data_IF_844207884979
#
_entry.id   IF_844207884979
#
_cell.length_a   1.000
_cell.length_b   1.000
_cell.length_c   1.000
_cell.angle_alpha   90.00
_cell.angle_beta   90.00
_cell.angle_gamma   90.00
#
_symmetry.space_group_name_H-M   'P 1'
#
loop_
_entity.id
_entity.type
_entity.pdbx_description
1 polymer ?
#
# COMPACT_ATOMS: atom_id res chain seq x y z
N UNK A 1 -6.97 -19.63 6.41
CA UNK A 1 -8.33 -19.98 6.63
C UNK A 1 -8.84 -19.35 7.83
N UNK A 2 -9.85 -18.60 7.84
CA UNK A 2 -9.97 -17.74 9.30
C UNK A 2 -11.51 -17.74 9.53
N UNK A 3 -12.06 -17.33 10.41
CA UNK A 3 -13.18 -17.28 11.31
C UNK A 3 -13.26 -16.08 12.35
N UNK A 4 -14.14 -15.27 11.43
CA UNK A 4 -14.95 -13.58 11.80
C UNK A 4 -15.99 -13.90 11.60
N UNK A 5 -16.92 -12.78 12.69
CA UNK A 5 -18.03 -12.39 13.10
C UNK A 5 -19.14 -14.04 12.80
N UNK A 6 -18.55 -15.01 13.53
CA UNK A 6 -19.26 -16.84 12.96
C UNK A 6 -18.89 -17.36 11.80
N UNK A 7 -18.72 -16.51 10.81
CA UNK A 7 -18.48 -17.08 9.59
C UNK A 7 -16.91 -17.50 9.66
N UNK A 8 -16.69 -18.43 8.71
CA UNK A 8 -15.40 -19.78 8.78
C UNK A 8 -15.32 -19.86 6.94
N UNK A 9 -14.36 -19.29 6.85
CA UNK A 9 -13.59 -19.39 5.05
C UNK A 9 -12.12 -18.62 5.05
N UNK A 10 -12.14 -18.49 3.49
CA UNK A 10 -11.19 -18.15 3.12
C UNK A 10 -11.27 -16.93 2.37
N UNK A 11 -10.67 -15.71 2.54
CA UNK A 11 -10.59 -14.54 2.57
C UNK A 11 -10.20 -14.82 1.17
N UNK A 12 -11.55 -13.63 0.04
CA UNK A 12 -10.63 -14.00 -1.21
C UNK A 12 -10.63 -12.67 -1.91
N UNK A 13 -11.11 -11.67 -1.16
CA UNK A 13 -11.00 -10.18 -1.48
C UNK A 13 -11.20 -9.39 -0.01
N UNK A 14 -10.48 -8.04 0.06
CA UNK A 14 -10.68 -6.90 0.73
C UNK A 14 -10.40 -6.09 0.40
N UNK A 15 -11.14 -5.32 0.47
CA UNK A 15 -12.29 -3.28 -0.33
C UNK A 15 -11.42 -2.47 0.61
N UNK A 16 -12.05 -1.59 0.29
CA UNK A 16 -12.29 -0.49 1.00
C UNK A 16 -13.34 -0.25 1.66
N UNK A 17 -14.26 -0.66 1.03
CA UNK A 17 -16.20 -1.21 1.62
C UNK A 17 -16.06 -2.27 2.64
N UNK A 18 -15.43 -3.34 1.89
CA UNK A 18 -15.75 -4.67 2.87
C UNK A 18 -14.74 -5.78 2.68
N UNK A 19 -14.69 -6.93 3.38
CA UNK A 19 -14.28 -7.61 3.05
C UNK A 19 -14.76 -9.15 2.43
N UNK A 20 -14.59 -9.62 1.80
CA UNK A 20 -15.59 -10.97 1.03
C UNK A 20 -14.54 -12.47 1.18
N UNK A 21 -15.10 -13.10 2.11
CA UNK A 21 -15.37 -14.47 2.39
C UNK A 21 -15.55 -15.64 1.86
N UNK A 22 -15.26 -16.66 1.43
CA UNK A 22 -16.21 -17.35 0.43
C UNK A 22 -15.45 -18.86 1.67
N UNK A 23 -17.00 -19.31 1.69
CA UNK A 23 -17.10 -20.16 2.73
C UNK A 23 -16.79 -21.51 2.02
N UNK A 24 -17.23 -22.56 3.02
CA UNK A 24 -16.58 -24.27 2.25
C UNK A 24 -18.02 -24.66 1.09
N UNK A 25 -19.08 -24.00 1.40
CA UNK A 25 -20.07 -24.29 0.52
C UNK A 25 -20.18 -24.02 -0.48
N UNK A 26 -18.68 -22.75 -1.12
CA UNK A 26 -18.57 -21.84 -1.79
C UNK A 26 -18.94 -21.07 -2.13
N UNK A 27 -19.97 -20.12 -1.43
CA UNK A 27 -20.66 -19.03 -1.26
C UNK A 27 -19.92 -18.35 -0.75
N UNK A 28 -20.52 -17.08 -1.46
CA UNK A 28 -19.56 -15.68 -1.13
C UNK A 28 -20.58 -14.81 -0.67
N UNK A 29 -19.79 -14.51 1.08
CA UNK A 29 -20.34 -13.67 1.79
C UNK A 29 -19.47 -12.12 1.46
N UNK A 30 -20.18 -10.81 1.60
CA UNK A 30 -19.63 -10.23 1.91
C UNK A 30 -19.57 -9.56 3.32
N UNK A 31 -18.28 -8.94 4.06
CA UNK A 31 -19.04 -8.35 5.47
C UNK A 31 -18.22 -6.99 5.61
N UNK A 32 -18.94 -5.44 6.05
CA UNK A 32 -18.18 -4.49 6.28
C UNK A 32 -17.01 -4.42 6.83
N UNK A 33 -16.02 -3.67 6.72
CA UNK A 33 -15.04 -3.41 7.20
C UNK A 33 -15.61 -3.32 8.53
N UNK A 34 -16.30 -2.25 8.74
CA UNK A 34 -16.54 -1.48 9.83
C UNK A 34 -17.01 -2.86 11.01
N UNK A 35 -17.84 -3.71 10.58
CA UNK A 35 -17.88 -5.40 11.53
C UNK A 35 -16.68 -6.16 11.73
N UNK A 36 -16.03 -5.82 10.27
CA UNK A 36 -14.71 -6.69 10.24
C UNK A 36 -13.77 -6.43 11.86
N UNK A 37 -13.79 -5.14 11.57
CA UNK A 37 -12.55 -4.19 11.96
C UNK A 37 -12.96 -4.39 14.00
N UNK A 38 -14.38 -4.58 14.03
CA UNK A 38 -14.58 -4.79 15.96
C UNK A 38 -14.99 -6.05 15.89
N UNK A 39 -14.52 -7.61 15.63
CA UNK A 39 -15.18 -8.88 15.84
C UNK A 39 -13.61 -9.44 16.29
N UNK A 40 -13.72 -10.64 16.99
CA UNK A 40 -12.66 -11.39 17.18
C UNK A 40 -12.40 -12.26 15.22
N UNK A 41 -11.29 -12.28 15.38
CA UNK A 41 -10.63 -12.71 14.46
C UNK A 41 -9.65 -14.35 14.35
N UNK A 42 -10.21 -15.34 14.49
CA UNK A 42 -9.74 -16.18 14.71
C UNK A 42 -8.59 -16.83 13.28
N UNK A 43 -7.21 -17.00 13.10
CA UNK A 43 -6.73 -17.46 11.76
C UNK A 43 -6.49 -19.05 12.21
N UNK A 44 -7.04 -20.13 11.45
CA UNK A 44 -6.31 -20.91 11.49
C UNK A 44 -5.66 -21.85 10.63
N UNK A 45 -4.78 -20.88 9.52
CA UNK A 45 -3.82 -21.26 8.50
C UNK A 45 -2.83 -21.23 9.44
N UNK A 46 -2.25 -22.56 10.12
CA UNK A 46 -0.75 -23.08 10.02
C UNK A 46 -0.20 -22.38 9.77
N UNK A 47 0.83 -21.41 9.76
CA UNK A 47 1.82 -21.32 9.62
C UNK A 47 2.96 -22.19 10.27
N UNK A 48 3.39 -22.64 9.63
CA UNK A 48 4.50 -23.88 10.51
C UNK A 48 5.14 -23.21 11.87
N UNK A 49 5.01 -23.66 13.11
CA UNK A 49 5.39 -23.33 14.39
C UNK A 49 6.81 -22.81 13.89
N UNK A 50 7.38 -22.07 13.64
CA UNK A 50 8.49 -22.12 14.07
C UNK A 50 8.71 -21.69 15.46
N UNK A 51 9.43 -23.08 16.14
CA UNK A 51 9.76 -22.83 17.70
C UNK A 51 10.38 -21.71 17.87
N UNK A 52 9.23 -21.09 18.70
CA UNK A 52 9.71 -19.64 19.13
C UNK A 52 11.25 -19.84 19.92
N UNK A 53 12.40 -20.20 19.40
CA UNK A 53 13.43 -19.78 20.11
C UNK A 53 13.89 -18.56 21.07
N UNK A 54 13.74 -18.53 22.15
CA UNK A 54 14.14 -17.26 22.59
C UNK A 54 15.00 -16.54 22.31
N UNK A 55 14.59 -15.41 21.13
CA UNK A 55 15.58 -14.81 20.56
C UNK A 55 16.38 -14.24 21.13
N UNK A 56 18.16 -14.44 20.73
CA UNK A 56 19.30 -14.08 21.63
C UNK A 56 18.71 -12.61 21.71
N UNK A 57 19.57 -12.02 22.92
CA UNK A 57 19.73 -10.56 23.27
C UNK A 57 19.86 -9.65 22.00
N UNK A 58 20.52 -10.14 21.35
CA UNK A 58 20.77 -9.19 19.48
C UNK A 58 19.53 -8.50 19.10
N UNK A 59 18.94 -9.66 19.07
CA UNK A 59 17.65 -9.18 18.58
C UNK A 59 16.21 -8.66 18.86
N UNK A 60 16.45 -8.27 20.48
CA UNK A 60 16.06 -7.05 20.97
C UNK A 60 15.86 -5.41 21.00
N UNK A 61 17.03 -5.31 20.30
CA UNK A 61 17.81 -4.21 19.52
C UNK A 61 16.05 -3.77 18.64
N UNK A 62 15.35 -4.42 17.57
CA UNK A 62 14.80 -4.38 17.35
C UNK A 62 13.19 -3.87 17.45
N UNK A 63 12.99 -4.17 19.08
CA UNK A 63 11.85 -3.68 19.61
C UNK A 63 11.40 -1.99 19.84
N UNK A 64 13.41 -1.25 19.89
CA UNK A 64 13.59 0.01 19.99
C UNK A 64 13.35 1.11 18.53
N UNK A 65 13.94 0.55 17.60
CA UNK A 65 13.05 0.69 16.00
C UNK A 65 11.89 0.62 15.73
N UNK A 66 10.96 -0.66 16.25
CA UNK A 66 9.58 -0.98 16.38
C UNK A 66 8.93 0.59 16.84
N UNK A 67 9.17 0.65 17.81
CA UNK A 67 8.49 2.28 18.98
C UNK A 67 8.84 3.31 18.20
N UNK A 68 10.00 3.10 17.54
CA UNK A 68 10.67 4.32 16.94
C UNK A 68 9.97 5.21 15.45
N UNK A 69 9.51 3.59 14.62
CA UNK A 69 8.33 3.67 13.37
C UNK A 69 6.99 3.66 13.98
N UNK A 70 6.63 3.01 15.29
CA UNK A 70 5.04 3.41 15.35
C UNK A 70 5.01 5.31 15.53
N UNK A 71 6.21 5.77 16.78
CA UNK A 71 6.44 7.05 16.57
C UNK A 71 6.31 8.04 15.83
N UNK A 72 7.12 7.48 14.70
CA UNK A 72 7.00 8.51 13.40
C UNK A 72 5.76 8.07 12.35
N UNK A 73 5.25 7.01 12.16
CA UNK A 73 3.80 6.87 11.91
C UNK A 73 2.82 8.12 12.26
N UNK A 74 2.80 7.70 13.76
CA UNK A 74 1.78 8.64 14.76
C UNK A 74 2.03 10.04 14.47
N UNK A 75 3.39 10.02 14.67
CA UNK A 75 3.63 12.05 14.04
C UNK A 75 3.73 12.05 12.88
N UNK A 76 3.84 11.33 11.93
CA UNK A 76 3.36 11.44 10.27
C UNK A 76 1.75 12.13 10.65
N UNK A 77 1.06 10.87 11.18
CA UNK A 77 -0.52 11.10 10.97
C UNK A 77 -0.60 12.09 11.84
N UNK A 78 -0.64 12.71 12.74
CA UNK A 78 -0.71 13.78 13.41
C UNK A 78 -0.43 15.38 13.46
N UNK A 79 1.16 14.89 12.21
CA UNK A 79 1.07 15.98 11.78
C UNK A 79 0.09 16.03 10.58
N UNK A 80 -1.22 16.86 10.55
CA UNK A 80 -2.39 16.86 9.78
C UNK A 80 -1.77 17.73 8.55
N UNK A 81 -0.81 17.15 8.00
CA UNK A 81 -0.21 17.45 6.58
C UNK A 81 -1.21 17.37 5.23
N UNK A 82 -1.97 18.07 4.95
CA UNK A 82 -3.17 17.61 4.01
C UNK A 82 -2.62 18.33 2.48
N UNK A 83 -1.82 16.80 2.43
CA UNK A 83 -0.93 16.58 0.77
C UNK A 83 -2.38 16.00 -0.32
N UNK A 84 -2.30 16.92 -1.15
CA UNK A 84 -3.16 16.36 -2.54
C UNK A 84 -1.91 15.93 -3.71
N UNK A 85 -2.88 14.48 -3.46
CA UNK A 85 -2.11 13.33 -4.78
C UNK A 85 -2.83 13.76 -5.93
N UNK A 86 -2.34 13.96 -7.13
CA UNK A 86 -3.17 13.62 -8.65
C UNK A 86 -2.03 12.53 -8.91
N UNK A 87 -3.23 11.39 -9.66
CA UNK A 87 -2.95 10.57 -10.24
C UNK A 87 -3.20 10.64 -11.94
N UNK A 88 -1.56 10.40 -12.76
CA UNK A 88 -2.27 10.08 -13.54
C UNK A 88 -1.28 8.92 -14.68
N UNK A 89 -2.37 8.18 -15.13
CA UNK A 89 -2.18 7.15 -16.17
C UNK A 89 -1.55 7.76 -17.47
N UNK A 90 -0.27 7.15 -17.60
CA UNK A 90 0.68 7.03 -18.53
C UNK A 90 0.72 5.75 -19.46
N UNK A 91 0.81 6.13 -20.70
CA UNK A 91 1.07 4.16 -21.62
C UNK A 91 2.06 4.71 -21.83
N UNK A 92 3.22 4.19 -21.58
CA UNK A 92 4.47 3.85 -22.51
C UNK A 92 4.69 2.76 -23.49
N UNK A 93 4.95 2.95 -24.49
CA UNK A 93 5.17 2.04 -25.71
C UNK A 93 6.44 1.11 -25.34
N UNK A 94 6.26 -0.15 -25.31
CA UNK A 94 7.51 -1.51 -24.74
C UNK A 94 8.44 -1.24 -25.27
N UNK A 95 9.34 -0.09 -26.17
CA UNK A 95 10.61 -0.09 -26.71
C UNK A 95 11.52 0.26 -25.58
N UNK A 96 11.17 0.73 -24.21
CA UNK A 96 11.85 0.93 -23.06
C UNK A 96 11.80 0.40 -21.99
N UNK A 97 13.51 -0.18 -22.14
CA UNK A 97 14.02 -0.96 -20.84
C UNK A 97 13.58 -0.63 -19.77
N UNK A 98 13.03 -1.91 -18.51
CA UNK A 98 12.33 -1.33 -17.42
C UNK A 98 13.47 -0.62 -16.50
N UNK A 99 15.31 -1.42 -16.65
CA UNK A 99 15.74 -0.72 -16.03
C UNK A 99 16.50 0.57 -15.92
N UNK A 100 16.22 1.01 -17.13
CA UNK A 100 16.43 2.77 -17.23
C UNK A 100 15.11 3.71 -17.10
N UNK A 101 13.87 3.18 -17.15
CA UNK A 101 12.77 4.05 -16.85
C UNK A 101 13.27 4.91 -15.45
N UNK A 102 13.62 4.47 -14.14
CA UNK A 102 13.72 5.41 -12.79
C UNK A 102 14.33 6.28 -13.33
N UNK A 103 15.70 6.16 -14.36
CA UNK A 103 17.05 6.95 -14.36
C UNK A 103 16.29 8.16 -15.41
N UNK A 104 15.35 7.61 -16.52
CA UNK A 104 14.51 8.62 -17.03
C UNK A 104 13.49 9.60 -16.11
N UNK A 105 13.05 8.98 -15.77
CA UNK A 105 11.69 9.74 -14.72
C UNK A 105 12.38 10.48 -13.90
N UNK A 106 13.36 9.87 -13.00
CA UNK A 106 14.00 10.78 -12.20
C UNK A 106 14.57 12.47 -12.77
N UNK A 107 15.30 12.55 -13.74
CA UNK A 107 15.58 13.79 -14.54
C UNK A 107 14.50 15.08 -14.20
N UNK A 108 12.74 13.83 -15.10
CA UNK A 108 11.99 14.71 -14.95
C UNK A 108 11.41 15.23 -13.77
N UNK A 109 11.39 13.90 -12.66
CA UNK A 109 10.93 14.36 -10.87
C UNK A 109 11.97 15.54 -10.38
N UNK A 110 13.16 15.82 -10.94
CA UNK A 110 14.16 16.30 -10.55
C UNK A 110 14.00 17.86 -10.76
N UNK A 111 12.80 17.94 -11.88
CA UNK A 111 12.33 19.33 -12.30
C UNK A 111 11.29 19.79 -12.05
N UNK A 112 10.64 18.74 -11.28
CA UNK A 112 9.19 19.20 -10.75
C UNK A 112 9.07 19.29 -9.26
N UNK A 113 9.75 18.33 -8.52
CA UNK A 113 10.41 18.95 -6.85
C UNK A 113 9.90 19.80 -6.84
N UNK A 114 10.76 21.03 -7.10
CA UNK A 114 11.14 22.55 -6.76
C UNK A 114 9.57 22.91 -7.07
N UNK A 115 9.35 22.71 -7.77
CA UNK A 115 7.35 23.55 -8.24
C UNK A 115 6.83 22.93 -6.73
N UNK A 116 6.47 21.63 -7.23
CA UNK A 116 5.48 20.87 -6.15
C UNK A 116 5.88 20.51 -4.92
N UNK A 117 6.76 20.94 -4.36
CA UNK A 117 7.63 21.05 -2.90
C UNK A 117 8.14 19.49 -2.80
N UNK A 118 7.38 19.00 -3.08
CA UNK A 118 7.63 16.87 -2.82
C UNK A 118 7.96 16.34 -4.43
N UNK A 119 8.88 15.91 -4.10
CA UNK A 119 9.18 14.79 -5.59
C UNK A 119 8.20 13.97 -5.63
N UNK A 120 7.81 13.80 -7.28
CA UNK A 120 6.85 12.86 -7.73
C UNK A 120 7.32 11.43 -7.47
N UNK A 121 6.55 10.78 -7.92
CA UNK A 121 6.89 9.00 -7.47
C UNK A 121 5.57 8.00 -8.95
N UNK A 122 6.08 6.99 -9.19
CA UNK A 122 5.59 6.25 -9.69
C UNK A 122 5.73 4.52 -9.83
N UNK A 123 4.33 4.02 -10.19
CA UNK A 123 4.18 2.79 -9.78
C UNK A 123 4.03 2.04 -11.35
N UNK A 124 4.72 1.02 -11.70
CA UNK A 124 4.60 0.18 -12.71
C UNK A 124 3.26 -0.95 -12.82
N UNK A 125 2.17 -0.61 -13.56
CA UNK A 125 1.14 -2.15 -13.39
C UNK A 125 1.82 -3.02 -14.42
N UNK A 126 2.13 -3.62 -13.91
CA UNK A 126 2.77 -5.22 -14.65
C UNK A 126 1.74 -6.12 -15.06
N UNK A 127 0.60 -6.12 -15.08
CA UNK A 127 -0.51 -6.65 -15.46
C UNK A 127 -0.89 -7.04 -17.16
N UNK A 128 0.04 -6.53 -18.14
CA UNK A 128 -0.08 -6.45 -19.24
C UNK A 128 0.83 -6.56 -19.68
N UNK A 129 0.86 -7.74 -20.83
CA UNK A 129 2.21 -8.25 -21.63
C UNK A 129 2.17 -6.89 -22.85
N UNK A 130 3.52 -6.81 -22.76
CA UNK A 130 4.18 -5.87 -24.41
C UNK A 130 3.63 -4.58 -24.12
N UNK A 131 2.85 -3.65 -23.18
CA UNK A 131 2.50 -2.26 -22.87
C UNK A 131 2.37 -1.92 -21.33
N UNK A 132 3.87 -1.05 -20.81
CA UNK A 132 4.16 -0.45 -19.84
C UNK A 132 3.39 0.54 -19.41
N UNK A 133 2.23 0.15 -18.50
CA UNK A 133 1.27 1.63 -18.06
C UNK A 133 2.05 2.04 -16.52
N UNK A 134 2.17 3.35 -17.17
CA UNK A 134 3.25 3.94 -15.68
C UNK A 134 2.05 4.61 -14.85
N UNK A 135 1.53 4.65 -13.76
CA UNK A 135 0.66 5.19 -13.11
C UNK A 135 1.84 6.20 -12.11
N UNK A 136 1.63 7.76 -12.85
CA UNK A 136 2.19 8.92 -11.85
C UNK A 136 1.53 9.52 -10.80
N UNK A 137 2.16 9.93 -9.77
CA UNK A 137 1.35 10.52 -8.44
C UNK A 137 2.43 11.69 -8.16
N UNK A 138 1.25 12.75 -8.47
CA UNK A 138 2.52 13.98 -8.49
C UNK A 138 1.24 14.71 -6.70
N UNK A 139 2.20 15.32 -6.21
CA UNK A 139 2.45 15.52 -4.42
C UNK A 139 2.23 17.22 -4.69
N UNK A 140 1.58 17.77 -4.05
CA UNK A 140 1.88 18.66 -3.16
C UNK A 140 0.90 19.05 -1.99
N UNK A 141 1.59 19.71 -0.99
CA UNK A 141 0.69 20.53 0.01
C UNK A 141 -0.27 21.53 -0.07
N UNK A 142 0.09 22.59 -1.41
CA UNK A 142 -1.06 23.36 -2.04
C UNK A 142 -1.34 22.34 -3.17
N UNK A 143 -3.20 22.51 -3.18
CA UNK A 143 -3.66 22.29 -4.06
C UNK A 143 -3.54 22.82 -5.28
N UNK A 144 -3.66 24.10 -5.37
CA UNK A 144 -3.55 24.98 -6.54
C UNK A 144 -2.91 24.55 -7.40
N UNK A 145 -1.29 24.47 -7.10
CA UNK A 145 -0.13 24.07 -7.89
C UNK A 145 -0.30 23.25 -9.03
N UNK A 146 -1.14 22.07 -8.33
CA UNK A 146 -1.67 20.95 -9.02
C UNK A 146 -2.56 21.25 -9.77
N UNK A 147 -3.49 21.90 -10.11
CA UNK A 147 -4.69 22.82 -10.45
C UNK A 147 -3.82 23.49 -11.84
N UNK A 148 -2.97 23.73 -11.55
CA UNK A 148 -2.54 25.19 -12.57
C UNK A 148 -1.61 24.25 -13.14
N UNK A 149 -0.91 23.27 -13.00
CA UNK A 149 -0.17 22.63 -14.14
C UNK A 149 -0.75 21.19 -14.78
N UNK A 150 -1.79 21.07 -14.90
CA UNK A 150 -2.81 20.22 -15.52
C UNK A 150 -3.13 20.94 -16.55
#
# INVERSE_FOLDING_TARGET
>A
MIETNGIQGIVSEINLNYTKIREFDGVEIKIPNSNVYGSTIVKFTHDKFKIFEPLKKEEFHKSKYYKEYIKMINKILSANIKTTTYLKKVEILGSLDPIKLDELLRNVFNDYEPIFGIEPDYAVDTTRFGRVRVTLYVKSENPVIIMNYL
#
